data_IF_302493438790
#
_entry.id   IF_302493438790
#
_cell.length_a   1.000
_cell.length_b   1.000
_cell.length_c   1.000
_cell.angle_alpha   90.00
_cell.angle_beta   90.00
_cell.angle_gamma   90.00
#
_symmetry.space_group_name_H-M   'P 1'
#
loop_
_entity.id
_entity.type
_entity.pdbx_description
1 polymer ?
#
# COMPACT_ATOMS: atom_id res chain seq x y z
N UNK A 1 -2.90 53.70 -5.77
CA UNK A 1 -3.16 53.43 -7.13
C UNK A 1 -3.54 52.44 -7.81
N UNK A 2 -2.81 50.82 -7.27
CA UNK A 2 -2.78 50.16 -7.98
C UNK A 2 -4.29 49.47 -8.03
N UNK A 3 -5.76 49.96 -7.51
CA UNK A 3 -6.98 49.66 -7.92
C UNK A 3 -7.79 50.18 -8.93
N UNK A 4 -7.12 50.88 -9.77
CA UNK A 4 -7.47 51.74 -10.74
C UNK A 4 -7.45 50.55 -12.10
N UNK A 5 -5.71 50.06 -12.34
CA UNK A 5 -4.97 48.99 -13.14
C UNK A 5 -5.86 48.12 -12.93
N UNK A 6 -6.23 47.45 -12.10
CA UNK A 6 -7.07 46.36 -11.62
C UNK A 6 -8.01 45.88 -12.25
N UNK A 7 -9.13 47.33 -12.48
CA UNK A 7 -9.97 47.37 -13.17
C UNK A 7 -10.04 47.14 -14.56
N UNK A 8 -9.28 48.08 -15.36
CA UNK A 8 -8.90 47.96 -16.44
C UNK A 8 -8.22 46.31 -16.90
N UNK A 9 -7.65 45.73 -16.26
CA UNK A 9 -7.06 44.73 -16.34
C UNK A 9 -7.89 43.54 -16.31
N UNK A 10 -9.26 43.43 -15.55
CA UNK A 10 -10.19 42.87 -15.75
C UNK A 10 -11.11 42.85 -16.93
N UNK A 11 -10.95 44.18 -17.22
CA UNK A 11 -12.08 44.86 -18.54
C UNK A 11 -11.34 44.46 -19.70
N UNK A 12 -10.00 44.05 -20.01
CA UNK A 12 -9.40 44.08 -20.94
C UNK A 12 -8.92 42.09 -21.10
N UNK A 13 -8.90 41.38 -20.20
CA UNK A 13 -8.84 39.81 -20.07
C UNK A 13 -10.39 39.50 -20.13
N UNK A 14 -11.60 40.07 -20.03
CA UNK A 14 -12.75 39.65 -20.52
C UNK A 14 -13.15 39.95 -21.71
N UNK A 15 -12.42 41.07 -22.83
CA UNK A 15 -12.49 41.09 -23.99
C UNK A 15 -11.41 40.20 -24.75
N UNK A 16 -10.53 39.86 -24.01
CA UNK A 16 -9.16 39.69 -24.95
C UNK A 16 -9.74 37.57 -24.59
N UNK A 17 -10.77 37.19 -23.89
CA UNK A 17 -11.64 35.74 -23.48
C UNK A 17 -12.55 36.13 -23.06
N UNK A 18 -13.83 36.25 -24.15
CA UNK A 18 -15.15 36.53 -24.25
C UNK A 18 -15.97 34.74 -23.59
N UNK A 19 -15.24 34.00 -24.07
CA UNK A 19 -15.84 32.00 -23.60
C UNK A 19 -14.63 31.82 -22.37
N UNK A 20 -15.36 32.01 -21.59
CA UNK A 20 -15.10 31.74 -19.96
C UNK A 20 -15.45 32.72 -18.36
N UNK A 21 -15.42 31.82 -17.59
CA UNK A 21 -15.57 32.78 -16.28
C UNK A 21 -14.65 33.93 -16.22
N UNK A 22 -15.23 34.83 -16.42
CA UNK A 22 -14.61 36.24 -15.88
C UNK A 22 -14.31 36.31 -14.36
N UNK A 23 -12.92 36.61 -14.47
CA UNK A 23 -12.01 37.09 -12.79
C UNK A 23 -12.84 38.50 -12.96
N UNK A 24 -13.55 38.71 -11.19
CA UNK A 24 -13.15 39.65 -11.27
C UNK A 24 -12.01 40.22 -10.53
N UNK A 25 -11.79 42.07 -10.34
CA UNK A 25 -10.93 42.73 -10.15
C UNK A 25 -9.89 42.07 -9.00
N UNK A 26 -10.99 41.47 -8.20
CA UNK A 26 -10.42 41.15 -6.47
C UNK A 26 -9.18 40.24 -6.79
N UNK A 27 -9.42 39.16 -7.80
CA UNK A 27 -8.87 38.07 -8.24
C UNK A 27 -7.86 38.20 -8.56
N UNK A 28 -7.97 39.18 -9.51
CA UNK A 28 -6.40 39.75 -10.24
C UNK A 28 -5.50 40.37 -8.80
N UNK A 29 -5.94 41.31 -8.05
CA UNK A 29 -5.36 41.42 -6.96
C UNK A 29 -4.68 40.54 -6.09
N UNK A 30 -5.97 39.53 -6.05
CA UNK A 30 -4.71 38.10 -4.60
C UNK A 30 -3.67 37.60 -5.87
N UNK A 31 -3.83 37.83 -6.98
CA UNK A 31 -2.74 37.06 -7.52
C UNK A 31 -1.68 37.91 -8.02
N UNK A 32 -1.72 39.14 -8.37
CA UNK A 32 -0.76 40.25 -8.32
C UNK A 32 0.23 40.24 -6.32
N UNK A 33 -0.78 40.25 -5.56
CA UNK A 33 -0.21 40.42 -3.91
C UNK A 33 0.62 38.84 -3.96
N UNK A 34 0.16 37.96 -4.22
CA UNK A 34 0.62 36.39 -4.14
C UNK A 34 1.96 36.55 -5.04
N UNK A 35 2.12 36.88 -6.06
CA UNK A 35 3.19 37.21 -7.24
C UNK A 35 4.32 37.96 -6.57
N UNK A 36 3.78 39.23 -5.50
CA UNK A 36 5.18 39.92 -4.72
C UNK A 36 5.48 38.92 -3.92
N UNK A 37 4.72 38.00 -2.83
CA UNK A 37 5.07 38.07 -1.83
C UNK A 37 5.87 36.44 -2.02
N UNK A 38 5.54 35.96 -2.73
CA UNK A 38 5.65 34.63 -3.12
C UNK A 38 6.93 33.86 -4.18
N UNK A 39 6.69 35.39 -5.28
CA UNK A 39 7.17 35.45 -6.61
C UNK A 39 6.26 33.68 -7.37
N UNK A 40 4.92 33.38 -7.14
CA UNK A 40 4.79 32.21 -7.82
C UNK A 40 3.00 32.24 -8.05
N UNK A 41 2.40 32.03 -8.83
CA UNK A 41 0.96 32.52 -9.06
C UNK A 41 -0.02 31.23 -8.51
N UNK A 42 0.83 30.28 -8.28
CA UNK A 42 0.24 29.16 -7.83
C UNK A 42 -0.51 29.26 -6.69
N UNK A 43 -1.96 28.61 -6.01
CA UNK A 43 -2.23 28.78 -4.83
C UNK A 43 -1.56 27.77 -3.89
N UNK A 44 -1.15 28.62 -2.59
CA UNK A 44 -0.17 27.91 -1.61
C UNK A 44 -1.05 26.67 -1.18
N UNK A 45 -0.07 25.99 -0.88
CA UNK A 45 -0.94 24.48 0.33
C UNK A 45 -1.78 25.22 0.97
N UNK A 46 -3.06 24.72 1.05
CA UNK A 46 -3.81 24.49 2.21
C UNK A 46 -3.60 24.19 3.50
N UNK A 47 -3.17 24.43 4.69
CA UNK A 47 -2.33 24.10 5.81
C UNK A 47 -3.49 23.15 6.53
N UNK A 48 -3.67 22.06 6.50
CA UNK A 48 -4.84 21.41 6.96
C UNK A 48 -4.20 21.23 8.67
N UNK A 49 -5.60 21.56 9.32
CA UNK A 49 -5.19 21.25 10.96
C UNK A 49 -4.75 20.35 11.18
N UNK A 50 -3.44 20.05 11.75
CA UNK A 50 -3.29 18.98 12.52
C UNK A 50 -4.61 18.37 13.61
N UNK A 51 -4.74 16.94 13.42
CA UNK A 51 -6.02 16.45 13.88
C UNK A 51 -5.20 16.09 15.16
N UNK A 52 -5.44 16.36 16.52
CA UNK A 52 -5.12 15.84 17.81
C UNK A 52 -5.42 14.56 17.30
N UNK A 53 -4.84 13.55 17.40
CA UNK A 53 -4.60 12.34 17.55
C UNK A 53 -4.60 11.52 19.38
N UNK A 54 -5.88 11.71 19.71
CA UNK A 54 -5.65 11.08 20.68
C UNK A 54 -5.24 10.00 21.00
N UNK A 55 -4.51 9.63 22.29
CA UNK A 55 -3.25 9.19 22.79
C UNK A 55 -2.05 8.69 21.93
N UNK A 56 -0.89 9.55 22.17
CA UNK A 56 0.28 9.16 21.63
C UNK A 56 0.77 7.70 21.54
N UNK A 57 0.12 6.47 20.75
CA UNK A 57 0.65 5.14 20.48
C UNK A 57 1.12 5.87 19.39
N UNK A 58 2.23 5.43 19.27
CA UNK A 58 3.24 5.31 18.28
C UNK A 58 2.62 4.40 17.13
N UNK A 59 2.62 4.49 16.16
CA UNK A 59 2.88 3.63 14.72
C UNK A 59 3.74 2.50 15.31
N UNK A 60 4.51 2.66 15.27
CA UNK A 60 5.89 2.03 15.81
C UNK A 60 5.16 0.37 16.68
N UNK A 61 4.62 0.76 17.78
CA UNK A 61 4.33 -0.19 18.58
C UNK A 61 2.54 -0.89 17.91
N UNK A 62 2.06 -0.75 16.81
CA UNK A 62 0.97 -1.18 15.99
C UNK A 62 1.85 -2.42 15.39
N UNK A 63 3.14 -1.53 15.10
CA UNK A 63 3.65 -2.55 13.87
C UNK A 63 4.28 -3.70 14.50
N UNK A 64 4.83 -3.08 15.78
CA UNK A 64 5.55 -4.26 16.35
C UNK A 64 4.54 -5.52 17.23
N UNK A 65 3.21 -4.98 17.37
CA UNK A 65 2.05 -6.27 17.96
C UNK A 65 2.07 -6.93 16.38
N UNK A 66 1.91 -6.40 15.79
CA UNK A 66 1.14 -7.06 14.34
C UNK A 66 2.63 -8.23 13.54
N UNK A 67 3.94 -7.88 13.89
CA UNK A 67 4.89 -9.07 13.60
C UNK A 67 4.92 -9.39 14.87
N UNK A 68 4.61 -9.40 16.32
CA UNK A 68 4.38 -10.41 17.21
C UNK A 68 3.65 -11.47 16.41
N UNK A 69 2.06 -11.11 16.36
CA UNK A 69 0.99 -11.72 15.93
C UNK A 69 0.39 -11.38 14.75
N UNK A 70 0.79 -12.26 13.56
CA UNK A 70 0.44 -12.07 11.93
C UNK A 70 -0.31 -12.31 11.85
N UNK A 71 -1.17 -13.07 12.52
CA UNK A 71 -3.05 -13.49 12.51
C UNK A 71 -3.84 -12.83 13.13
N UNK A 72 -3.54 -11.60 13.69
CA UNK A 72 -4.43 -10.76 14.61
C UNK A 72 -4.87 -10.05 13.65
N UNK A 73 -6.61 -10.12 14.10
CA UNK A 73 -7.00 -8.96 13.45
C UNK A 73 -7.41 -7.56 13.25
N UNK A 74 -7.46 -6.78 12.91
CA UNK A 74 -7.23 -5.37 13.03
C UNK A 74 -8.38 -4.58 14.04
N UNK A 75 -9.04 -5.53 14.62
CA UNK A 75 -10.21 -4.92 15.88
C UNK A 75 -9.48 -5.65 17.01
N UNK A 76 -8.81 -7.01 17.05
CA UNK A 76 -7.90 -7.26 17.90
C UNK A 76 -6.57 -6.33 18.32
N UNK A 77 -6.17 -5.87 17.63
CA UNK A 77 -5.13 -4.96 17.69
C UNK A 77 -5.62 -3.64 18.17
N UNK A 78 -6.56 -3.19 17.37
CA UNK A 78 -7.22 -1.69 17.79
C UNK A 78 -7.33 -1.88 19.24
N UNK A 79 -8.26 -2.79 20.13
CA UNK A 79 -8.14 -2.94 21.79
C UNK A 79 -7.07 -3.11 22.46
N UNK A 80 -6.13 -3.86 21.65
CA UNK A 80 -4.90 -4.11 22.30
C UNK A 80 -3.88 -2.81 22.64
N UNK A 81 -3.93 -1.89 21.49
CA UNK A 81 -3.07 -0.70 21.41
C UNK A 81 -4.11 0.26 21.63
N UNK A 82 -5.34 0.14 22.19
CA UNK A 82 -6.30 1.51 22.57
C UNK A 82 -6.09 2.51 21.36
N UNK A 83 -6.06 1.91 19.79
CA UNK A 83 -6.56 2.82 18.83
C UNK A 83 -8.30 2.53 18.03
N UNK A 84 -8.30 3.59 17.35
CA UNK A 84 -9.64 3.17 16.44
C UNK A 84 -9.37 2.44 15.24
N UNK A 85 -9.96 1.02 14.90
CA UNK A 85 -10.02 0.72 14.35
C UNK A 85 -9.24 1.12 12.55
N UNK A 86 -9.70 2.66 12.32
CA UNK A 86 -9.19 2.94 10.84
C UNK A 86 -7.91 3.41 11.20
N UNK A 87 -7.38 4.38 12.32
CA UNK A 87 -6.28 4.46 12.76
C UNK A 87 -5.21 3.28 12.45
N UNK A 88 -5.91 2.50 12.66
CA UNK A 88 -4.72 0.86 12.70
C UNK A 88 -4.66 0.47 11.54
N UNK A 89 -5.68 0.67 11.07
CA UNK A 89 -6.06 0.49 9.21
C UNK A 89 -5.00 1.04 8.21
N UNK A 90 -4.79 2.32 8.51
CA UNK A 90 -4.05 3.63 8.19
C UNK A 90 -2.65 3.02 7.86
N UNK A 91 -2.28 3.11 9.35
CA UNK A 91 -1.32 2.67 9.68
C UNK A 91 -0.64 1.72 9.32
N UNK A 92 -0.99 0.65 9.10
CA UNK A 92 -1.21 -0.95 8.05
C UNK A 92 -0.66 -0.79 6.91
N UNK A 93 -1.58 0.19 6.28
CA UNK A 93 -1.60 0.51 5.02
C UNK A 93 -0.35 1.52 4.34
N UNK A 94 0.19 2.29 5.28
CA UNK A 94 1.39 3.43 5.06
C UNK A 94 2.34 2.56 5.36
N UNK A 95 2.55 1.41 5.96
CA UNK A 95 3.95 0.38 6.22
C UNK A 95 3.92 -0.34 5.07
N UNK A 96 2.74 -1.03 4.62
CA UNK A 96 3.07 -1.69 3.25
C UNK A 96 2.53 -3.32 4.10
N UNK A 97 2.13 -3.22 5.51
CA UNK A 97 1.45 -4.31 5.76
C UNK A 97 0.22 -4.92 5.61
N UNK A 98 -0.08 -6.07 4.52
CA UNK A 98 -0.92 -6.17 3.61
C UNK A 98 -1.57 -7.80 4.39
N UNK A 99 -2.91 -8.06 4.50
CA UNK A 99 -3.05 -8.96 5.21
C UNK A 99 -2.91 -10.16 3.90
N UNK A 100 -2.07 -11.31 4.50
CA UNK A 100 -2.03 -12.45 3.91
C UNK A 100 -2.80 -13.38 4.29
N UNK A 101 -3.33 -14.40 2.49
CA UNK A 101 -3.95 -15.38 2.86
C UNK A 101 -3.11 -16.46 3.05
N UNK A 102 -3.23 -17.11 4.17
CA UNK A 102 -2.44 -18.62 4.32
C UNK A 102 -2.81 -19.60 3.27
N UNK A 103 -2.60 -20.13 2.53
CA UNK A 103 -3.03 -21.46 1.32
C UNK A 103 -2.50 -23.10 2.63
N UNK A 104 -3.60 -23.35 2.95
CA UNK A 104 -3.71 -24.80 3.13
C UNK A 104 -2.15 -25.98 2.48
N UNK A 105 -1.39 -25.89 2.69
CA UNK A 105 -0.32 -26.66 2.52
C UNK A 105 -0.38 -28.40 2.60
N UNK A 106 -0.19 -29.25 1.92
CA UNK A 106 0.29 -30.57 2.75
C UNK A 106 0.63 -30.89 3.79
N UNK A 107 0.03 -32.02 5.12
CA UNK A 107 0.42 -31.99 6.40
C UNK A 107 1.89 -32.55 6.31
N UNK A 108 2.49 -31.39 6.81
CA UNK A 108 3.85 -32.70 6.77
C UNK A 108 4.03 -33.24 7.95
N UNK A 109 4.79 -34.57 8.24
CA UNK A 109 5.07 -34.80 9.41
C UNK A 109 6.74 -34.23 9.74
N UNK A 110 7.17 -34.45 10.79
CA UNK A 110 7.89 -34.03 11.23
C UNK A 110 9.35 -34.93 11.08
N UNK A 111 9.15 -36.05 10.66
CA UNK A 111 9.91 -36.81 9.72
C UNK A 111 10.15 -36.66 8.43
N UNK A 112 9.37 -35.80 7.45
CA UNK A 112 9.35 -35.37 6.10
C UNK A 112 10.30 -34.38 5.70
N UNK A 113 10.48 -33.50 6.94
CA UNK A 113 11.50 -32.52 6.57
C UNK A 113 12.79 -33.49 6.09
N UNK A 114 13.55 -34.08 7.09
CA UNK A 114 14.75 -34.80 6.91
C UNK A 114 14.80 -35.84 5.92
N UNK A 115 13.27 -36.39 5.60
CA UNK A 115 13.94 -37.42 4.01
C UNK A 115 13.67 -36.79 3.40
N UNK A 116 13.02 -35.26 3.00
CA UNK A 116 12.76 -34.96 2.33
C UNK A 116 14.24 -33.88 1.09
N UNK A 117 15.07 -33.55 2.22
CA UNK A 117 16.21 -32.43 2.53
C UNK A 117 17.32 -33.68 2.09
N UNK A 118 17.50 -34.94 2.42
CA UNK A 118 18.04 -35.86 2.19
C UNK A 118 18.41 -36.43 0.77
N UNK A 119 16.56 -36.58 0.65
CA UNK A 119 16.20 -36.48 -1.43
C UNK A 119 16.59 -35.49 -1.95
N UNK A 120 16.27 -33.94 -1.49
CA UNK A 120 17.64 -32.83 -2.04
C UNK A 120 18.59 -32.76 -2.48
N UNK A 121 19.49 -33.53 -1.62
CA UNK A 121 20.88 -33.47 -1.24
C UNK A 121 21.38 -34.65 -2.45
N UNK A 122 20.93 -35.78 -2.68
CA UNK A 122 21.14 -36.84 -3.17
C UNK A 122 20.71 -36.56 -4.63
N UNK A 123 19.82 -35.47 -5.07
CA UNK A 123 19.70 -34.84 -6.50
C UNK A 123 20.30 -34.18 -6.81
N UNK A 124 21.02 -33.46 -5.94
CA UNK A 124 22.07 -31.95 -6.10
C UNK A 124 23.32 -32.95 -5.99
N UNK A 125 23.67 -33.99 -5.30
CA UNK A 125 25.26 -34.27 -5.60
C UNK A 125 25.22 -35.19 -6.80
N UNK A 126 23.96 -35.71 -7.00
CA UNK A 126 24.27 -36.86 -8.63
C UNK A 126 24.47 -35.66 -9.99
N UNK A 127 23.64 -34.79 -9.76
CA UNK A 127 23.65 -33.30 -10.75
C UNK A 127 24.56 -32.76 -10.83
N UNK A 128 25.59 -32.83 -9.90
CA UNK A 128 26.97 -32.43 -10.27
C UNK A 128 27.97 -33.43 -11.10
N UNK A 129 27.89 -34.83 -10.68
CA UNK A 129 28.62 -36.00 -11.49
C UNK A 129 27.95 -35.91 -12.79
N UNK A 130 26.59 -36.40 -13.04
CA UNK A 130 25.86 -36.66 -14.44
C UNK A 130 25.09 -35.17 -14.46
N UNK A 131 25.14 -34.19 -15.12
CA UNK A 131 24.11 -33.72 -16.04
C UNK A 131 22.91 -34.12 -16.16
N UNK A 132 22.81 -34.96 -16.91
CA UNK A 132 21.62 -35.37 -17.35
C UNK A 132 20.51 -36.55 -16.64
N UNK A 133 21.15 -36.53 -14.95
CA UNK A 133 20.35 -37.68 -14.28
C UNK A 133 18.90 -37.28 -13.76
N UNK A 134 18.38 -36.09 -14.40
CA UNK A 134 16.88 -35.86 -13.75
C UNK A 134 16.08 -36.14 -15.08
N UNK A 135 16.82 -36.32 -16.35
CA UNK A 135 16.39 -37.13 -17.56
C UNK A 135 16.01 -38.29 -17.41
N UNK A 136 17.05 -39.18 -16.22
CA UNK A 136 16.72 -40.51 -16.27
C UNK A 136 15.77 -41.31 -15.40
N UNK A 137 15.16 -40.24 -14.63
CA UNK A 137 14.50 -40.74 -13.90
C UNK A 137 12.70 -40.31 -14.13
N UNK A 138 12.35 -41.76 -13.69
CA UNK A 138 10.49 -42.26 -14.49
C UNK A 138 9.89 -41.77 -13.30
N UNK A 139 9.16 -40.48 -13.52
CA UNK A 139 8.08 -40.21 -12.42
C UNK A 139 6.75 -40.58 -12.93
N UNK A 140 6.17 -41.55 -11.65
CA UNK A 140 5.21 -41.91 -11.87
C UNK A 140 4.11 -41.38 -10.69
N UNK A 141 2.79 -41.07 -11.00
CA UNK A 141 1.93 -40.65 -10.14
C UNK A 141 0.53 -41.31 -9.87
N UNK A 142 -0.56 -41.64 -9.05
CA UNK A 142 -1.87 -42.14 -9.12
C UNK A 142 -2.47 -40.87 -8.92
N UNK A 143 -3.45 -40.69 -9.85
CA UNK A 143 -4.84 -39.71 -9.38
C UNK A 143 -5.98 -40.14 -9.78
N UNK A 144 -6.80 -40.25 -7.97
CA UNK A 144 -7.75 -40.55 -7.61
C UNK A 144 -9.29 -39.69 -8.14
N UNK A 145 -10.28 -40.19 -9.51
CA UNK A 145 -11.38 -39.09 -9.59
C UNK A 145 -12.68 -39.82 -8.66
N UNK A 146 -13.16 -39.20 -7.80
CA UNK A 146 -14.21 -39.66 -7.77
C UNK A 146 -15.46 -38.56 -8.20
N UNK A 147 -16.29 -39.13 -8.35
CA UNK A 147 -17.74 -38.64 -9.22
C UNK A 147 -18.52 -37.66 -8.37
N UNK A 148 -18.08 -37.48 -7.21
CA UNK A 148 -18.56 -36.03 -6.27
C UNK A 148 -17.66 -34.80 -5.85
N UNK A 149 -17.01 -34.99 -7.32
CA UNK A 149 -16.12 -33.79 -7.02
C UNK A 149 -15.05 -33.45 -5.96
N UNK A 150 -14.60 -33.87 -4.82
CA UNK A 150 -13.90 -33.84 -3.63
C UNK A 150 -12.47 -33.06 -4.21
N UNK A 151 -11.74 -32.15 -4.55
CA UNK A 151 -11.14 -31.78 -4.35
C UNK A 151 -10.24 -31.32 -2.96
N UNK A 152 -8.74 -31.69 -3.36
CA UNK A 152 -8.06 -31.69 -1.58
C UNK A 152 -8.04 -30.54 -1.62
N UNK A 153 -8.50 -29.55 -0.99
CA UNK A 153 -8.37 -28.16 -0.32
C UNK A 153 -7.24 -28.03 0.72
#
# INVERSE_FOLDING_TARGET
ECGRKAKSAARLYRESFPEGPHRTRQTILKVVKRLRETGCVTNQPRVRRARTVGRKVQPEDVLAYTLAHPKSSTKLISKNCGLSKSRVWTILYESGAHPYRSTPVKGLLPRDAERRYTWCNFVMNNLEDHQTFLGDIIWTDEASFSFNGTFNR
#
